data_IF_576919191138
#
_entry.id   IF_576919191138
#
_cell.length_a   1.000
_cell.length_b   1.000
_cell.length_c   1.000
_cell.angle_alpha   90.00
_cell.angle_beta   90.00
_cell.angle_gamma   90.00
#
_symmetry.space_group_name_H-M   'P 1'
#
loop_
_entity.id
_entity.type
_entity.pdbx_description
1 polymer ?
#
# COMPACT_ATOMS: atom_id res chain seq x y z
N UNK A 1 12.01 -35.90 -5.97
CA UNK A 1 11.23 -37.48 -6.33
C UNK A 1 9.72 -36.77 -6.39
N UNK A 2 9.55 -37.27 -7.81
CA UNK A 2 7.95 -36.92 -7.72
C UNK A 2 7.14 -38.03 -7.38
N UNK A 3 6.01 -37.82 -6.46
CA UNK A 3 5.52 -39.22 -6.12
C UNK A 3 4.16 -39.85 -7.32
N UNK A 4 4.00 -40.91 -7.57
CA UNK A 4 3.28 -40.99 -8.46
C UNK A 4 2.18 -40.37 -8.55
N UNK A 5 1.01 -39.96 -10.08
CA UNK A 5 -0.07 -39.32 -9.78
C UNK A 5 -0.88 -39.45 -9.16
N UNK A 6 -1.35 -41.38 -8.71
CA UNK A 6 -2.23 -41.20 -8.08
C UNK A 6 -2.26 -41.31 -6.62
N UNK A 7 -0.83 -40.80 -6.38
CA UNK A 7 -0.23 -40.27 -4.99
C UNK A 7 -1.50 -38.73 -4.06
N UNK A 8 -0.36 -37.84 -5.69
CA UNK A 8 -1.42 -36.72 -5.51
C UNK A 8 -2.75 -36.64 -5.38
N UNK A 9 -3.72 -37.08 -6.00
CA UNK A 9 -5.10 -37.47 -6.12
C UNK A 9 -5.75 -38.03 -4.34
N UNK A 10 -5.11 -38.70 -4.15
CA UNK A 10 -5.34 -39.02 -2.90
C UNK A 10 -5.13 -38.29 -1.73
N UNK A 11 -3.83 -37.67 -2.02
CA UNK A 11 -3.37 -36.10 -0.76
C UNK A 11 -4.58 -35.23 -0.90
N UNK A 12 -5.43 -35.22 -2.32
CA UNK A 12 -5.77 -34.29 -2.29
C UNK A 12 -7.31 -34.32 -1.96
N UNK A 13 -8.02 -35.54 -2.00
CA UNK A 13 -9.40 -35.75 -1.88
C UNK A 13 -8.64 -36.36 0.07
N UNK A 14 -7.84 -36.43 0.54
CA UNK A 14 -7.88 -36.86 1.88
C UNK A 14 -7.91 -35.04 2.60
N UNK A 15 -7.26 -33.84 2.01
CA UNK A 15 -7.21 -32.91 2.39
C UNK A 15 -8.50 -32.42 2.05
N UNK A 16 -9.65 -32.46 1.18
CA UNK A 16 -10.48 -32.13 0.99
C UNK A 16 -11.90 -32.73 2.15
N UNK A 17 -11.49 -33.79 2.41
CA UNK A 17 -12.10 -34.44 3.67
C UNK A 17 -12.10 -33.77 5.36
N UNK A 18 -10.70 -33.16 5.08
CA UNK A 18 -10.48 -32.24 6.50
C UNK A 18 -10.55 -30.99 6.30
N UNK A 19 -10.89 -30.49 4.86
CA UNK A 19 -11.16 -29.13 4.86
C UNK A 19 -12.83 -29.18 5.37
N UNK A 20 -13.64 -30.01 5.03
CA UNK A 20 -15.09 -30.49 5.13
C UNK A 20 -15.37 -30.70 6.56
N UNK A 21 -14.36 -31.34 7.46
CA UNK A 21 -14.36 -31.76 8.90
C UNK A 21 -14.13 -30.97 9.72
N UNK A 22 -13.10 -29.80 9.30
CA UNK A 22 -12.62 -28.10 9.52
C UNK A 22 -13.98 -27.05 9.69
N UNK A 23 -14.31 -27.55 8.57
CA UNK A 23 -15.66 -26.41 7.91
C UNK A 23 -17.04 -26.55 8.76
N UNK A 24 -16.91 -27.51 9.10
CA UNK A 24 -18.15 -28.43 9.92
C UNK A 24 -18.39 -28.28 11.25
N UNK A 25 -16.87 -27.72 11.52
CA UNK A 25 -16.88 -27.25 13.41
C UNK A 25 -16.34 -29.44 13.79
N UNK A 26 -16.47 -30.48 13.47
CA UNK A 26 -16.60 -31.64 13.77
C UNK A 26 -15.15 -31.59 14.91
N UNK A 27 -15.27 -32.72 15.80
CA UNK A 27 -14.39 -32.82 16.92
C UNK A 27 -13.08 -32.66 16.70
N UNK A 28 -12.11 -32.58 17.20
CA UNK A 28 -10.36 -32.92 17.00
C UNK A 28 -9.71 -32.12 15.60
N UNK A 29 -10.86 -30.92 14.96
CA UNK A 29 -10.71 -30.24 13.79
C UNK A 29 -9.44 -29.66 13.92
N UNK A 30 -9.09 -29.14 14.88
CA UNK A 30 -7.22 -28.35 14.99
C UNK A 30 -6.26 -29.51 14.99
N UNK A 31 -6.29 -30.97 14.93
CA UNK A 31 -5.28 -31.60 14.69
C UNK A 31 -5.15 -31.85 13.34
N UNK A 32 -6.26 -31.95 12.94
CA UNK A 32 -6.44 -32.30 11.25
C UNK A 32 -5.53 -30.73 10.17
N UNK A 33 -6.18 -29.68 11.00
CA UNK A 33 -5.62 -28.79 9.83
C UNK A 33 -4.14 -28.11 10.30
N UNK A 34 -3.31 -28.76 10.89
CA UNK A 34 -2.37 -28.11 10.89
C UNK A 34 -1.25 -28.54 9.69
N UNK A 35 -1.77 -29.96 9.66
CA UNK A 35 -1.00 -30.63 8.30
C UNK A 35 -1.77 -30.12 7.52
N UNK A 36 -3.21 -30.44 7.34
CA UNK A 36 -4.05 -29.84 5.65
C UNK A 36 -3.93 -28.19 5.31
N UNK A 37 -3.58 -27.40 6.42
CA UNK A 37 -3.12 -25.97 5.96
C UNK A 37 -1.93 -25.83 5.02
N UNK A 38 -1.28 -26.07 5.55
CA UNK A 38 0.52 -26.13 5.13
C UNK A 38 0.52 -27.06 3.10
N UNK A 39 -0.72 -27.90 3.61
CA UNK A 39 -0.75 -29.17 2.07
C UNK A 39 -1.39 -28.03 1.32
N UNK A 40 -2.48 -27.46 1.37
CA UNK A 40 -3.28 -26.47 0.68
C UNK A 40 -1.96 -25.45 0.37
N UNK A 41 -1.65 -24.36 0.62
CA UNK A 41 -0.92 -23.47 0.60
C UNK A 41 0.30 -24.09 -0.47
N UNK A 42 1.48 -25.30 -0.32
CA UNK A 42 2.09 -25.22 -1.04
C UNK A 42 1.61 -25.77 -2.35
N UNK A 43 0.32 -26.94 -2.33
CA UNK A 43 -0.44 -26.85 -3.95
C UNK A 43 -1.18 -25.84 -4.35
N UNK A 44 -1.01 -24.87 -3.65
CA UNK A 44 -1.84 -23.19 -4.56
C UNK A 44 0.09 -22.83 -4.90
N UNK A 45 0.85 -22.60 -4.22
CA UNK A 45 1.75 -22.27 -5.20
C UNK A 45 2.60 -22.94 -5.89
N UNK A 46 2.35 -24.04 -6.49
CA UNK A 46 2.60 -25.36 -7.05
C UNK A 46 1.90 -25.42 -8.17
N UNK A 47 0.58 -24.93 -8.37
CA UNK A 47 0.13 -25.00 -9.38
C UNK A 47 -0.44 -24.05 -9.71
N UNK A 48 -0.49 -23.40 -8.53
CA UNK A 48 -0.73 -22.08 -9.15
C UNK A 48 -3.00 -21.95 -9.50
N UNK A 49 -3.22 -23.11 -8.82
CA UNK A 49 -5.07 -22.80 -9.67
C UNK A 49 -5.65 -22.08 -8.74
N UNK A 50 -6.70 -21.79 -9.87
CA UNK A 50 -7.96 -20.65 -8.90
C UNK A 50 -8.79 -21.48 -7.80
N UNK A 51 -9.00 -22.37 -7.89
CA UNK A 51 -9.49 -23.36 -7.13
C UNK A 51 -8.58 -23.64 -5.66
N UNK A 52 -7.85 -24.01 -5.82
CA UNK A 52 -6.32 -24.31 -5.12
C UNK A 52 -5.85 -22.54 -3.75
N UNK A 53 -6.44 -21.34 -4.63
CA UNK A 53 -6.48 -19.98 -4.08
C UNK A 53 -7.47 -20.00 -2.71
N UNK A 54 -9.01 -20.39 -3.67
CA UNK A 54 -10.42 -20.39 -3.20
C UNK A 54 -10.02 -21.15 -1.91
N UNK A 55 -9.84 -22.10 -1.83
CA UNK A 55 -9.96 -23.15 -0.79
C UNK A 55 -8.88 -22.60 0.48
N UNK A 56 -8.02 -22.11 0.10
CA UNK A 56 -6.94 -21.33 1.12
C UNK A 56 -7.46 -20.34 2.06
N UNK A 57 -8.28 -19.36 0.66
CA UNK A 57 -9.05 -18.41 1.70
C UNK A 57 -10.30 -18.80 2.19
N UNK A 58 -10.89 -20.04 2.33
CA UNK A 58 -11.96 -20.71 3.20
C UNK A 58 -11.28 -21.25 4.22
N UNK A 59 -10.59 -21.60 4.40
CA UNK A 59 -9.71 -21.91 5.22
C UNK A 59 -8.39 -21.23 6.29
N UNK A 60 -8.89 -19.71 5.70
CA UNK A 60 -8.01 -18.47 6.41
C UNK A 60 -8.00 -18.56 7.94
N UNK A 61 -9.33 -18.74 8.61
CA UNK A 61 -9.47 -19.05 10.38
C UNK A 61 -8.79 -19.57 10.60
N UNK A 62 -7.85 -20.95 10.12
CA UNK A 62 -7.45 -21.62 10.57
C UNK A 62 -5.82 -21.29 11.51
N UNK A 63 -5.65 -20.01 10.57
CA UNK A 63 -4.05 -19.52 10.84
C UNK A 63 -4.40 -18.71 12.30
N UNK A 64 -5.73 -18.45 12.85
CA UNK A 64 -5.66 -18.16 13.87
C UNK A 64 -5.40 -19.10 15.27
N UNK A 65 -5.41 -20.10 14.99
CA UNK A 65 -5.30 -21.52 16.30
C UNK A 65 -3.46 -21.72 16.40
N UNK A 66 -2.66 -20.94 14.84
CA UNK A 66 -1.25 -20.90 15.03
C UNK A 66 -0.70 -19.96 15.95
N UNK A 67 0.52 -20.89 16.62
CA UNK A 67 1.36 -19.35 17.63
C UNK A 67 2.70 -19.07 16.55
N UNK A 68 1.94 -17.93 15.91
CA UNK A 68 3.43 -17.31 15.28
C UNK A 68 4.23 -16.93 16.32
N UNK A 69 4.50 -17.27 17.47
CA UNK A 69 6.09 -16.53 18.27
C UNK A 69 6.82 -18.25 18.12
N UNK A 70 5.89 -19.12 18.23
CA UNK A 70 6.74 -20.25 18.60
C UNK A 70 7.90 -20.89 16.85
N UNK A 71 8.55 -21.27 17.16
CA UNK A 71 9.46 -22.10 16.05
C UNK A 71 9.08 -23.11 15.45
N UNK A 72 8.15 -23.59 15.70
CA UNK A 72 7.51 -24.66 15.27
C UNK A 72 6.74 -23.91 13.93
N UNK A 73 6.27 -22.93 13.99
CA UNK A 73 5.45 -22.19 13.05
C UNK A 73 6.23 -21.71 11.62
N UNK A 74 7.31 -21.79 11.79
CA UNK A 74 8.82 -21.08 10.95
C UNK A 74 8.17 -22.19 9.36
N UNK A 75 8.13 -23.21 9.54
CA UNK A 75 7.72 -23.72 8.23
C UNK A 75 6.57 -22.87 7.07
N UNK A 76 5.06 -23.03 8.30
CA UNK A 76 4.14 -22.00 7.58
C UNK A 76 4.17 -20.56 7.41
N UNK A 77 5.10 -19.93 8.02
CA UNK A 77 6.09 -18.77 7.98
C UNK A 77 6.25 -18.40 6.54
N UNK A 78 7.47 -19.00 6.14
CA UNK A 78 8.00 -19.55 5.02
C UNK A 78 6.69 -19.41 3.87
N UNK A 79 5.94 -19.97 3.87
CA UNK A 79 4.84 -20.37 3.36
C UNK A 79 4.10 -19.31 2.95
N UNK A 80 3.56 -18.70 3.65
CA UNK A 80 2.92 -17.51 3.76
C UNK A 80 3.47 -16.33 3.42
N UNK A 81 4.60 -16.05 3.70
CA UNK A 81 5.78 -15.20 2.74
C UNK A 81 5.83 -15.82 1.24
N UNK A 82 5.82 -16.86 0.67
CA UNK A 82 5.39 -17.15 -0.53
C UNK A 82 4.22 -17.03 -1.71
N UNK A 83 3.46 -16.62 -0.38
CA UNK A 83 2.17 -16.28 -0.78
C UNK A 83 2.12 -14.88 -1.08
N UNK A 84 2.73 -13.92 -0.32
CA UNK A 84 3.01 -12.63 -0.43
C UNK A 84 3.52 -12.17 -1.40
N UNK A 85 4.26 -13.02 -3.01
CA UNK A 85 4.81 -12.20 -4.11
C UNK A 85 4.53 -13.34 -4.90
N UNK A 86 3.28 -14.13 -4.76
CA UNK A 86 3.16 -15.24 -5.70
C UNK A 86 1.27 -15.10 -6.95
N UNK A 87 2.09 -14.61 -7.72
CA UNK A 87 1.55 -13.59 -8.82
C UNK A 87 -0.20 -14.50 -9.17
N UNK A 88 -0.86 -15.97 -8.61
CA UNK A 88 -2.24 -15.81 -8.52
C UNK A 88 -2.22 -15.56 -7.55
N UNK A 89 -2.09 -15.15 -6.14
CA UNK A 89 -2.60 -14.53 -5.06
C UNK A 89 -3.13 -13.34 -5.24
N UNK A 90 -1.85 -12.64 -5.84
CA UNK A 90 -2.55 -10.87 -5.91
C UNK A 90 -3.27 -10.63 -7.04
N UNK A 91 -3.01 -11.62 -8.35
CA UNK A 91 -3.88 -11.50 -9.23
C UNK A 91 -5.79 -11.79 -9.42
N UNK A 92 -5.87 -12.72 -7.96
CA UNK A 92 -7.51 -13.43 -7.75
C UNK A 92 -7.40 -12.24 -6.61
N UNK A 93 -9.10 -11.49 -6.13
CA UNK A 93 -9.90 -11.16 -5.71
C UNK A 93 -9.81 -11.91 -4.37
N UNK A 94 -9.78 -13.23 -3.99
CA UNK A 94 -9.68 -14.16 -2.80
C UNK A 94 -8.51 -14.33 -2.36
N UNK A 95 -7.28 -14.28 -3.58
CA UNK A 95 -5.98 -14.35 -2.81
C UNK A 95 -5.94 -12.87 -2.36
N UNK A 96 -5.89 -11.75 -2.63
CA UNK A 96 -5.79 -10.06 -2.07
C UNK A 96 -6.71 -9.85 -0.85
N UNK A 97 -7.81 -10.86 -0.50
CA UNK A 97 -8.14 -10.88 0.65
C UNK A 97 -7.70 -11.83 1.46
N UNK A 98 -6.48 -12.67 1.56
CA UNK A 98 -6.00 -13.75 2.20
C UNK A 98 -4.81 -13.26 2.67
N UNK A 99 -4.25 -12.33 1.34
CA UNK A 99 -2.76 -11.29 1.88
C UNK A 99 -2.92 -10.31 2.69
N UNK A 100 -4.39 -9.83 2.64
CA UNK A 100 -4.92 -8.59 3.49
C UNK A 100 -4.98 -8.87 5.43
N UNK A 101 -5.53 -10.34 4.74
CA UNK A 101 -5.97 -10.76 6.39
C UNK A 101 -4.85 -11.29 6.93
N UNK A 102 -3.74 -12.13 5.92
CA UNK A 102 -2.48 -12.08 7.23
C UNK A 102 -1.70 -10.99 7.58
N UNK A 103 -1.54 -10.14 7.55
CA UNK A 103 -1.44 -8.59 8.25
C UNK A 103 -1.59 -8.33 9.55
N UNK A 104 -2.98 -9.21 10.08
CA UNK A 104 -3.53 -9.34 11.05
C UNK A 104 -3.61 -10.60 11.96
N UNK A 105 -2.53 -11.52 11.59
CA UNK A 105 -2.30 -12.53 12.53
C UNK A 105 -1.29 -12.31 13.41
N UNK A 106 0.04 -11.69 13.27
CA UNK A 106 0.73 -11.29 14.19
C UNK A 106 1.61 -9.93 14.07
N UNK A 107 2.00 -9.41 14.71
CA UNK A 107 2.56 -8.20 14.91
C UNK A 107 4.09 -7.89 13.74
N UNK A 108 4.65 -8.83 14.29
CA UNK A 108 6.30 -9.41 14.02
C UNK A 108 5.97 -9.85 12.35
N UNK A 109 5.10 -10.72 12.11
CA UNK A 109 5.00 -11.00 10.71
C UNK A 109 4.37 -10.23 9.87
N UNK A 110 3.40 -9.37 10.53
CA UNK A 110 3.22 -8.22 9.12
C UNK A 110 4.31 -6.98 8.91
N UNK A 111 5.52 -7.23 9.70
CA UNK A 111 6.30 -6.44 9.34
C UNK A 111 7.23 -7.05 8.22
N UNK A 112 7.83 -8.14 8.44
CA UNK A 112 8.33 -9.67 7.61
C UNK A 112 7.67 -9.39 6.33
N UNK A 113 6.02 -9.65 6.17
CA UNK A 113 5.53 -9.25 4.70
C UNK A 113 5.66 -8.11 4.40
N UNK A 114 5.92 -6.83 4.90
CA UNK A 114 5.94 -5.58 4.40
C UNK A 114 7.24 -5.81 3.38
N UNK A 115 8.55 -5.97 4.24
CA UNK A 115 9.84 -5.85 3.84
C UNK A 115 9.54 -7.00 2.67
N UNK A 116 9.07 -8.30 2.58
CA UNK A 116 9.07 -9.05 1.97
C UNK A 116 8.18 -8.50 0.38
N UNK A 117 7.23 -8.10 0.44
CA UNK A 117 6.76 -7.13 -0.43
C UNK A 117 7.51 -6.05 -0.91
N UNK A 118 7.96 -5.32 -0.19
CA UNK A 118 8.93 -3.98 -0.33
C UNK A 118 9.92 -4.18 -1.52
N UNK A 119 10.82 -5.38 -1.24
CA UNK A 119 11.67 -5.93 -2.21
C UNK A 119 11.13 -6.48 -3.26
N UNK A 120 10.42 -7.00 -3.26
CA UNK A 120 9.49 -6.76 -4.89
C UNK A 120 9.22 -5.82 -6.05
N UNK A 121 9.29 -4.43 -5.09
CA UNK A 121 8.54 -3.49 -5.69
C UNK A 121 9.07 -3.22 -7.19
N UNK A 122 10.66 -3.20 -7.06
CA UNK A 122 11.63 -2.81 -7.98
C UNK A 122 11.38 -3.91 -9.71
N UNK A 123 11.08 -5.17 -9.24
CA UNK A 123 10.69 -6.10 -10.41
C UNK A 123 9.10 -6.22 -10.49
N UNK A 124 8.50 -5.68 -9.78
CA UNK A 124 6.54 -5.91 -9.96
C UNK A 124 6.62 -5.30 -11.50
N UNK A 125 5.66 -5.40 -12.77
CA UNK A 125 4.97 -4.69 -12.92
C UNK A 125 4.07 -2.84 -12.19
N UNK A 126 3.50 -2.05 -13.04
CA UNK A 126 2.72 -1.38 -12.95
C UNK A 126 1.58 -1.87 -12.41
N UNK A 127 1.10 -2.87 -12.97
CA UNK A 127 -0.14 -3.04 -12.37
C UNK A 127 -0.20 -4.10 -11.02
N UNK A 128 1.12 -5.02 -11.01
CA UNK A 128 0.73 -5.34 -9.83
C UNK A 128 1.01 -4.60 -8.02
N UNK A 129 1.96 -3.16 -9.00
CA UNK A 129 1.96 -2.34 -7.99
C UNK A 129 0.55 -1.96 -6.98
N UNK A 130 -0.09 -1.84 -7.82
CA UNK A 130 -1.44 -1.54 -7.79
C UNK A 130 -2.23 -1.84 -7.42
N UNK A 131 -2.07 -3.77 -6.91
CA UNK A 131 -2.76 -4.56 -6.41
C UNK A 131 -1.83 -4.64 -5.09
N UNK A 132 -0.72 -4.61 -4.80
CA UNK A 132 -0.41 -4.68 -3.10
C UNK A 132 -1.19 -3.27 -2.43
N UNK A 133 -0.89 -1.94 -3.14
CA UNK A 133 -2.20 -1.16 -2.85
C UNK A 133 -3.17 -1.11 -1.93
N UNK A 134 -3.44 -2.08 -3.02
CA UNK A 134 -5.25 -2.61 -2.44
C UNK A 134 -5.02 -3.33 -1.44
N UNK A 135 -4.06 -4.50 -1.10
CA UNK A 135 -3.75 -5.46 -0.41
C UNK A 135 -3.42 -4.67 1.15
N UNK A 136 -2.49 -3.41 1.27
CA UNK A 136 -2.17 -2.83 2.01
C UNK A 136 -3.58 -1.84 2.74
N UNK A 137 -4.57 -1.71 2.05
CA UNK A 137 -5.34 -0.26 2.22
C UNK A 137 -6.25 -1.41 2.68
N UNK A 138 -6.66 -2.58 2.30
CA UNK A 138 -7.83 -3.64 2.77
C UNK A 138 -7.11 -4.01 4.03
N UNK A 139 -5.70 -4.45 4.59
CA UNK A 139 -5.50 -4.67 5.91
C UNK A 139 -5.68 -3.45 6.78
N UNK A 140 -5.05 -2.38 6.63
CA UNK A 140 -5.18 -1.32 7.36
C UNK A 140 -7.13 -1.09 7.67
N UNK A 141 -7.67 -1.23 7.00
CA UNK A 141 -9.14 -0.73 6.96
C UNK A 141 -9.75 -1.94 8.15
N UNK A 142 -9.24 -2.81 8.19
CA UNK A 142 -9.98 -3.88 9.46
C UNK A 142 -8.71 -3.81 10.59
N UNK A 143 -7.37 -3.33 10.61
CA UNK A 143 -6.94 -3.32 11.55
C UNK A 143 -7.22 -2.50 12.58
N UNK A 144 -6.63 -3.16 14.39
CA UNK A 144 -7.05 -1.92 15.62
C UNK A 144 -5.52 -2.46 16.15
N UNK A 145 -5.54 -1.49 17.41
CA UNK A 145 -4.38 -1.85 18.49
C UNK A 145 -3.74 -1.57 17.62
N UNK A 146 -2.43 -2.77 18.64
CA UNK A 146 -1.19 -2.97 17.94
C UNK A 146 -0.75 -3.10 16.30
N UNK A 147 -1.68 -4.00 15.87
CA UNK A 147 -2.07 -4.14 14.10
C UNK A 147 -1.66 -3.23 13.42
N UNK A 148 -2.70 -2.51 13.62
CA UNK A 148 -2.72 -0.78 12.76
C UNK A 148 -1.47 0.19 13.22
N UNK A 149 -1.24 0.03 14.27
CA UNK A 149 0.17 0.81 14.87
C UNK A 149 1.62 -0.09 13.57
N UNK A 150 1.53 -0.98 13.36
CA UNK A 150 1.87 -1.68 12.60
C UNK A 150 2.08 -1.29 11.38
N UNK A 151 0.58 -1.67 10.87
CA UNK A 151 0.51 -0.71 9.42
C UNK A 151 0.84 0.14 8.95
N UNK A 152 0.58 1.37 9.64
CA UNK A 152 0.61 2.69 9.29
C UNK A 152 2.54 2.93 10.04
N UNK A 153 2.96 2.59 11.10
CA UNK A 153 4.32 3.11 10.93
C UNK A 153 5.44 2.34 10.70
N UNK A 154 5.23 1.09 10.59
CA UNK A 154 6.04 0.52 9.70
C UNK A 154 5.87 -0.35 8.51
N UNK A 155 4.78 0.10 7.85
CA UNK A 155 4.45 -0.20 6.18
C UNK A 155 4.60 0.65 5.58
N UNK A 156 3.38 1.94 5.90
CA UNK A 156 2.44 2.65 5.06
C UNK A 156 3.33 3.83 4.76
N UNK A 157 3.69 4.32 6.24
CA UNK A 157 4.80 5.54 6.38
C UNK A 157 6.31 4.66 5.85
N UNK A 158 6.82 3.88 5.79
CA UNK A 158 7.85 3.59 5.27
C UNK A 158 7.99 3.58 3.78
N UNK A 159 6.66 3.12 2.94
CA UNK A 159 6.71 3.34 1.93
C UNK A 159 6.33 4.89 0.98
N UNK A 160 5.84 5.58 2.20
CA UNK A 160 5.85 7.09 2.06
C UNK A 160 7.04 7.69 2.21
N UNK A 161 7.97 7.71 3.14
CA UNK A 161 9.08 7.97 3.18
C UNK A 161 10.30 7.80 1.82
N UNK A 162 10.05 6.48 1.65
CA UNK A 162 10.98 5.57 0.32
C UNK A 162 10.34 6.64 -0.53
N UNK A 163 9.28 6.70 -0.82
CA UNK A 163 8.84 7.33 -2.49
C UNK A 163 9.55 8.90 -2.19
N UNK A 164 9.52 9.61 -1.06
CA UNK A 164 10.05 10.72 -1.61
C UNK A 164 11.21 10.86 -1.43
N UNK A 165 12.57 9.75 -0.88
CA UNK A 165 13.54 9.59 -0.85
C UNK A 165 14.10 9.11 -2.26
N UNK A 166 12.94 8.15 -2.83
CA UNK A 166 13.73 7.03 -3.89
C UNK A 166 14.08 8.18 -5.16
N UNK A 167 15.07 7.15 -5.87
CA UNK A 167 15.30 7.75 -7.34
C UNK A 167 14.05 8.20 -8.25
N UNK A 168 13.92 9.35 -8.58
CA UNK A 168 13.15 10.04 -9.67
C UNK A 168 13.29 9.92 -11.00
N UNK A 169 14.63 9.68 -11.62
CA UNK A 169 14.84 9.29 -12.95
C UNK A 169 15.20 8.18 -13.25
N UNK A 170 15.17 7.88 -14.92
CA UNK A 170 15.55 6.62 -15.24
C UNK A 170 14.38 5.86 -15.49
N UNK A 171 14.43 4.90 -16.14
CA UNK A 171 13.90 4.17 -17.21
C UNK A 171 12.74 2.90 -16.23
N UNK A 172 13.28 2.70 -14.79
CA UNK A 172 12.04 2.33 -13.71
C UNK A 172 12.62 3.29 -12.12
N UNK A 173 12.14 4.46 -12.62
CA UNK A 173 11.88 4.98 -11.19
C UNK A 173 11.07 4.89 -10.34
N UNK A 174 11.95 4.64 -8.79
CA UNK A 174 11.79 3.95 -8.06
C UNK A 174 10.62 4.78 -7.24
N UNK A 175 11.21 6.09 -7.33
CA UNK A 175 9.70 6.58 -7.14
C UNK A 175 8.58 6.66 -7.40
N UNK A 176 8.15 6.39 -8.90
CA UNK A 176 7.16 6.58 -9.55
C UNK A 176 6.41 5.05 -9.42
N UNK A 177 6.63 3.83 -8.87
CA UNK A 177 6.80 2.43 -8.68
C UNK A 177 6.21 2.70 -7.00
N UNK A 178 6.96 3.20 -6.48
CA UNK A 178 6.57 3.32 -5.02
C UNK A 178 5.19 4.14 -4.63
N UNK A 179 4.74 5.56 -5.64
CA UNK A 179 3.81 6.48 -5.72
C UNK A 179 2.49 5.11 -6.10
N UNK A 180 2.73 4.67 -7.05
CA UNK A 180 1.89 4.00 -7.70
C UNK A 180 1.67 2.38 -6.51
N UNK A 181 2.19 1.83 -5.95
CA UNK A 181 1.39 1.26 -4.69
C UNK A 181 0.42 2.06 -3.72
N UNK A 182 1.17 3.21 -3.32
CA UNK A 182 0.50 4.28 -2.65
C UNK A 182 -0.93 5.05 -3.19
N UNK A 183 -0.54 4.91 -4.41
CA UNK A 183 -1.70 5.69 -5.22
C UNK A 183 -3.28 4.96 -5.06
N UNK A 184 -3.41 3.45 -4.83
CA UNK A 184 -4.59 2.71 -4.22
C UNK A 184 -5.03 4.24 -3.29
N UNK A 185 -4.16 4.25 -1.67
CA UNK A 185 -4.86 4.84 -0.68
C UNK A 185 -5.30 6.35 -0.76
N UNK A 186 -4.27 6.79 -1.79
CA UNK A 186 -4.75 7.95 -2.04
C UNK A 186 -5.99 8.20 -2.78
N UNK A 187 -6.55 7.43 -3.15
CA UNK A 187 -8.04 7.40 -3.87
C UNK A 187 -8.96 6.97 -3.15
N UNK A 188 -8.71 6.61 -2.42
CA UNK A 188 -9.41 6.55 -1.21
C UNK A 188 -10.61 7.57 0.12
N UNK A 189 -9.84 8.67 -0.51
CA UNK A 189 -9.98 10.33 0.72
C UNK A 189 -11.35 10.12 0.95
N UNK A 190 -12.39 9.37 0.03
CA UNK A 190 -13.76 9.42 0.66
C UNK A 190 -14.38 8.67 1.80
N UNK A 191 -13.48 7.66 2.13
CA UNK A 191 -13.60 6.58 2.95
C UNK A 191 -13.19 7.22 4.07
N UNK A 192 -14.28 7.40 5.44
CA UNK A 192 -13.95 7.49 6.53
C UNK A 192 -12.44 7.28 7.03
N UNK A 193 -11.61 8.05 7.61
CA UNK A 193 -10.69 8.21 8.25
C UNK A 193 -9.43 8.40 7.83
N UNK A 194 -9.81 8.23 6.04
CA UNK A 194 -8.81 8.03 5.74
C UNK A 194 -7.58 9.19 5.20
N UNK A 195 -8.88 10.32 5.56
CA UNK A 195 -7.90 11.84 4.92
C UNK A 195 -6.96 12.09 6.91
N UNK A 196 -7.51 11.71 7.60
CA UNK A 196 -7.32 12.07 8.92
C UNK A 196 -5.79 11.08 8.95
N UNK A 197 -5.58 10.00 8.69
CA UNK A 197 -4.62 8.78 8.33
C UNK A 197 -3.60 9.62 7.79
N UNK A 198 -3.76 10.00 6.24
CA UNK A 198 -2.72 10.16 5.46
C UNK A 198 -2.02 11.53 5.69
N UNK A 199 -3.23 12.96 6.73
CA UNK A 199 -2.26 13.84 7.18
C UNK A 199 -1.47 13.27 8.02
N UNK A 200 -1.69 12.55 9.40
CA UNK A 200 -0.91 11.84 10.49
C UNK A 200 0.31 11.26 9.76
N UNK A 201 -0.25 10.59 8.58
CA UNK A 201 1.03 9.47 8.36
C UNK A 201 2.18 10.73 7.31
N UNK A 202 1.88 11.52 6.86
CA UNK A 202 2.93 12.54 6.20
C UNK A 202 3.02 13.56 6.63
N UNK A 203 2.71 13.79 7.79
CA UNK A 203 3.01 15.05 8.69
C UNK A 203 4.28 14.72 9.26
N UNK A 204 5.07 13.78 9.46
CA UNK A 204 6.29 13.67 9.61
C UNK A 204 7.52 13.83 8.45
N UNK A 205 6.97 13.57 7.33
CA UNK A 205 7.95 13.39 6.52
C UNK A 205 7.72 14.70 5.24
N UNK A 206 6.85 15.18 4.51
CA UNK A 206 6.64 16.16 3.81
C UNK A 206 6.72 17.22 3.97
N UNK A 207 6.63 17.61 4.70
CA UNK A 207 6.60 19.77 5.19
C UNK A 207 8.60 19.46 5.59
N UNK A 208 8.96 18.14 5.85
CA UNK A 208 10.55 18.49 6.20
C UNK A 208 10.95 17.96 4.43
N UNK A 209 10.44 17.38 3.79
CA UNK A 209 10.82 16.97 2.59
C UNK A 209 10.76 18.15 1.74
N UNK A 210 9.59 19.10 1.97
CA UNK A 210 10.42 20.15 0.56
C UNK A 210 11.35 21.52 1.42
N UNK A 211 11.83 21.41 1.97
CA UNK A 211 12.75 21.87 2.72
C UNK A 211 14.18 21.39 2.48
N UNK A 212 14.49 20.28 2.10
CA UNK A 212 15.56 19.94 2.05
C UNK A 212 16.81 20.61 0.84
N UNK A 213 17.97 20.27 0.85
CA UNK A 213 18.66 20.74 -0.17
C UNK A 213 18.70 19.55 -1.81
N UNK A 214 18.58 18.72 -1.61
CA UNK A 214 18.29 17.90 -2.97
C UNK A 214 16.64 18.16 -3.36
N UNK A 215 17.01 18.36 -5.08
CA UNK A 215 15.82 19.08 -5.73
C UNK A 215 15.00 17.87 -6.28
N UNK A 216 15.38 16.18 -5.76
CA UNK A 216 14.66 15.22 -6.47
C UNK A 216 13.67 14.86 -5.54
N UNK A 217 14.18 14.99 -3.71
CA UNK A 217 13.53 15.45 -3.00
C UNK A 217 12.34 15.25 -2.69
N UNK A 218 12.60 16.89 -3.04
CA UNK A 218 11.16 18.31 -3.34
C UNK A 218 10.44 17.86 -4.16
N UNK A 219 11.01 17.38 -5.42
CA UNK A 219 10.06 17.29 -7.04
C UNK A 219 9.29 16.27 -6.64
N UNK A 220 10.01 15.02 -5.77
CA UNK A 220 9.27 13.66 -5.47
C UNK A 220 7.99 13.88 -4.05
N UNK A 221 8.14 15.09 -3.46
CA UNK A 221 7.25 15.29 -2.09
C UNK A 221 6.34 16.26 -3.48
N UNK A 222 6.47 17.47 -4.13
CA UNK A 222 5.52 17.54 -4.92
C UNK A 222 4.47 16.88 -5.23
N UNK A 223 5.32 15.56 -6.16
CA UNK A 223 4.19 14.97 -6.87
C UNK A 223 3.35 14.13 -5.94
N UNK A 224 4.17 13.78 -4.62
CA UNK A 224 3.16 13.40 -3.47
C UNK A 224 1.61 13.96 -2.97
N UNK A 225 2.57 15.58 -2.99
CA UNK A 225 1.01 16.69 -2.38
C UNK A 225 0.26 16.49 -3.13
N UNK A 226 0.45 16.79 -4.61
CA UNK A 226 -0.55 16.94 -5.56
C UNK A 226 -1.55 15.84 -5.98
N UNK A 227 -1.11 14.44 -5.45
CA UNK A 227 -1.62 13.07 -5.67
C UNK A 227 -2.77 13.13 -4.07
N UNK A 228 -2.21 13.66 -2.94
CA UNK A 228 -2.92 13.49 -1.83
C UNK A 228 -3.52 15.28 -1.20
N UNK A 229 -3.88 15.92 -1.91
CA UNK A 229 -4.39 17.24 -1.87
C UNK A 229 -5.63 17.10 -1.96
N UNK A 230 -6.50 17.70 -1.02
CA UNK A 230 -6.06 18.35 0.13
C UNK A 230 -5.64 17.62 1.58
N UNK A 231 -4.60 17.45 2.22
CA UNK A 231 -4.39 17.16 3.08
C UNK A 231 -5.12 17.88 4.48
N UNK A 232 -6.22 17.25 5.12
CA UNK A 232 -7.32 17.52 6.45
C UNK A 232 -7.53 16.92 7.03
N UNK A 233 -7.94 17.13 8.55
CA UNK A 233 -8.36 16.40 9.37
C UNK A 233 -10.00 17.12 9.21
N UNK A 234 -11.23 15.58 8.46
CA UNK A 234 -12.33 16.30 8.84
C UNK A 234 -12.81 16.95 10.13
N UNK A 235 -12.54 16.10 11.28
CA UNK A 235 -12.68 15.83 12.93
C UNK A 235 -12.41 17.53 12.68
N UNK A 236 -11.27 18.67 12.53
CA UNK A 236 -10.87 19.74 13.08
C UNK A 236 -11.88 21.05 12.43
N UNK A 237 -11.76 21.85 13.58
CA UNK A 237 -12.55 23.40 13.57
C UNK A 237 -12.19 23.76 11.83
N UNK A 238 -13.11 24.51 11.71
CA UNK A 238 -12.98 25.68 10.48
C UNK A 238 -11.31 26.28 10.19
N UNK A 239 -11.35 26.52 11.38
CA UNK A 239 -9.60 27.79 11.24
C UNK A 239 -9.04 26.91 11.11
N UNK A 240 -8.39 25.73 11.86
CA UNK A 240 -7.24 24.46 11.69
C UNK A 240 -7.52 23.89 10.54
N UNK A 241 -8.87 23.90 9.33
CA UNK A 241 -8.58 23.34 8.25
C UNK A 241 -8.18 24.41 7.15
N UNK A 242 -8.63 25.75 7.67
CA UNK A 242 -8.38 27.17 7.05
C UNK A 242 -6.69 27.34 6.98
N UNK A 243 -5.92 27.37 8.08
CA UNK A 243 -4.50 27.13 8.43
C UNK A 243 -3.68 25.79 7.21
N UNK A 244 -4.07 24.94 7.50
CA UNK A 244 -3.63 24.08 6.97
C UNK A 244 -3.69 23.74 5.22
N UNK A 245 -4.87 24.47 4.62
CA UNK A 245 -4.86 24.61 3.35
C UNK A 245 -3.99 25.72 3.31
N UNK A 246 -3.90 26.94 3.74
CA UNK A 246 -3.46 28.46 3.44
C UNK A 246 -1.82 27.58 3.50
N UNK A 247 -1.67 26.91 4.20
CA UNK A 247 -0.11 26.07 4.48
C UNK A 247 0.50 25.40 3.35
N UNK A 248 -0.85 24.53 2.66
CA UNK A 248 -0.41 23.82 1.43
C UNK A 248 -0.15 24.92 0.01
N UNK A 249 -0.99 25.59 0.17
CA UNK A 249 -0.87 26.85 -1.25
C UNK A 249 0.37 27.66 -0.90
N UNK A 250 1.27 28.37 0.16
CA UNK A 250 2.00 28.47 0.31
C UNK A 250 3.17 27.49 -0.38
N UNK A 251 2.93 26.29 0.34
CA UNK A 251 4.08 25.63 -0.01
C UNK A 251 4.01 25.18 -1.91
N UNK A 252 2.97 25.25 -2.69
CA UNK A 252 2.90 25.18 -4.13
C UNK A 252 3.03 26.48 -4.74
N UNK A 253 3.14 27.31 -3.84
CA UNK A 253 3.46 29.19 -4.20
C UNK A 253 5.19 29.01 -4.30
N UNK A 254 5.83 28.39 -3.70
CA UNK A 254 7.15 28.14 -3.10
C UNK A 254 7.70 27.09 -4.17
N UNK A 255 6.96 26.02 -4.55
CA UNK A 255 7.14 25.01 -5.40
C UNK A 255 7.47 25.54 -7.06
N UNK A 256 6.78 26.47 -7.27
CA UNK A 256 6.36 27.34 -8.30
C UNK A 256 7.97 27.92 -8.77
N UNK A 257 7.95 28.39 -7.53
CA UNK A 257 9.47 29.53 -7.66
C UNK A 257 10.88 28.80 -7.56
N UNK A 258 10.99 27.71 -7.42
CA UNK A 258 11.80 26.62 -6.93
C UNK A 258 13.07 27.05 -7.80
N UNK A 259 14.68 27.13 -7.19
CA UNK A 259 15.49 26.90 -8.13
C UNK A 259 15.98 25.92 -9.13
N UNK A 260 15.57 24.73 -8.87
CA UNK A 260 16.04 23.74 -10.00
C UNK A 260 14.50 23.54 -10.74
N UNK A 261 14.89 23.40 -12.22
CA UNK A 261 13.91 23.59 -13.08
C UNK A 261 12.75 22.13 -12.87
N UNK A 262 13.63 20.95 -12.78
CA UNK A 262 12.35 19.55 -12.54
C UNK A 262 11.31 19.73 -11.23
N UNK A 263 11.69 20.95 -9.85
CA UNK A 263 10.85 21.27 -9.36
C UNK A 263 9.61 21.46 -9.72
N UNK A 264 10.32 22.79 -10.26
CA UNK A 264 8.87 23.46 -10.89
C UNK A 264 8.35 23.06 -11.91
N UNK A 265 8.72 22.27 -12.92
CA UNK A 265 7.63 21.30 -13.79
C UNK A 265 7.01 20.68 -13.33
N UNK A 266 7.42 19.92 -12.22
CA UNK A 266 6.55 19.43 -11.36
C UNK A 266 5.27 19.89 -10.84
N UNK A 267 5.63 21.16 -10.28
CA UNK A 267 4.57 22.36 -9.32
C UNK A 267 3.75 22.49 -10.43
N UNK A 268 4.34 23.11 -11.44
CA UNK A 268 3.55 23.23 -12.33
C UNK A 268 2.14 22.43 -12.55
N UNK A 269 2.52 20.91 -13.28
CA UNK A 269 1.34 19.83 -13.30
C UNK A 269 1.01 19.71 -11.64
N UNK A 270 1.16 19.65 -10.96
CA UNK A 270 0.86 20.08 -9.56
C UNK A 270 -0.82 20.69 -9.52
N UNK A 271 -0.19 22.11 -9.41
CA UNK A 271 -0.74 23.24 -9.78
C UNK A 271 -1.72 22.98 -10.51
N UNK A 272 -1.51 22.80 -11.61
CA UNK A 272 -2.69 23.02 -12.73
C UNK A 272 -3.87 22.13 -12.40
N UNK A 273 -3.40 20.57 -11.62
CA UNK A 273 -4.53 19.58 -11.82
C UNK A 273 -5.35 19.71 -10.50
N UNK A 274 -4.68 20.64 -9.31
CA UNK A 274 -5.09 20.72 -8.27
C UNK A 274 -6.59 22.28 -8.67
N UNK A 275 -6.01 22.95 -9.72
CA UNK A 275 -6.84 24.39 -9.53
C UNK A 275 -7.90 23.85 -10.50
N UNK A 276 -7.21 22.63 -11.57
CA UNK A 276 -8.80 22.14 -12.63
C UNK A 276 -9.84 21.24 -11.58
N UNK A 277 -9.25 19.90 -10.76
CA UNK A 277 -9.83 19.05 -9.47
C UNK A 277 -10.64 19.86 -8.60
N UNK A 278 -10.05 21.33 -8.33
CA UNK A 278 -10.45 21.83 -6.76
C UNK A 278 -10.49 22.93 -6.79
N UNK A 279 -11.36 23.57 -8.17
CA UNK A 279 -11.37 25.10 -7.91
C UNK A 279 -12.28 25.61 -7.67
N UNK A 280 -13.23 25.12 -6.67
CA UNK A 280 -14.47 25.66 -5.93
C UNK A 280 -13.63 25.52 -4.35
N UNK A 281 -12.93 24.70 -4.12
CA UNK A 281 -12.52 24.94 -2.72
C UNK A 281 -11.37 26.24 -2.52
N UNK A 282 -10.40 26.36 -3.58
CA UNK A 282 -9.34 27.37 -3.85
C UNK A 282 -9.96 28.64 -3.79
N UNK A 283 -10.11 29.86 -2.84
CA UNK A 283 -10.05 31.14 -2.76
C UNK A 283 -9.83 31.57 -4.34
N UNK A 284 -10.64 32.68 -4.46
CA UNK A 284 -10.09 33.45 -6.11
C UNK A 284 -8.71 34.34 -5.83
N UNK A 285 -8.58 34.60 -4.85
CA UNK A 285 -6.82 35.50 -4.76
C UNK A 285 -6.10 34.36 -4.89
N UNK A 286 -6.04 32.88 -4.46
CA UNK A 286 -4.70 31.93 -4.58
C UNK A 286 -4.98 31.70 -5.86
N UNK A 287 -6.26 31.39 -6.49
CA UNK A 287 -5.95 30.95 -8.12
C UNK A 287 -5.39 31.85 -9.17
N UNK A 288 -5.84 33.16 -8.75
CA UNK A 288 -5.16 34.12 -9.18
C UNK A 288 -3.55 34.29 -9.39
N UNK A 289 -3.38 34.17 -8.04
CA UNK A 289 -1.88 33.77 -8.06
C UNK A 289 -0.84 33.12 -8.54
N UNK A 290 -1.82 31.88 -8.76
CA UNK A 290 -1.08 30.65 -9.48
C UNK A 290 -1.46 30.93 -10.92
N UNK A 291 -1.88 31.42 -11.45
CA UNK A 291 -2.22 31.49 -12.69
C UNK A 291 -1.50 32.85 -13.15
N UNK A 292 -1.33 33.39 -12.26
CA UNK A 292 -0.14 34.72 -12.53
C UNK A 292 1.42 33.88 -12.52
N UNK A 293 1.65 33.14 -11.62
CA UNK A 293 3.09 32.50 -11.58
C UNK A 293 2.95 31.59 -12.81
N UNK A 294 2.06 30.42 -13.34
CA UNK A 294 2.07 29.58 -14.33
C UNK A 294 2.27 30.45 -15.21
N UNK A 295 1.62 31.43 -16.16
CA UNK A 295 1.73 32.27 -16.93
C UNK A 295 3.33 32.48 -17.08
N UNK A 296 3.76 33.48 -16.14
CA UNK A 296 5.23 33.82 -16.14
C UNK A 296 6.07 32.41 -15.78
N UNK A 297 5.63 31.46 -15.72
CA UNK A 297 6.90 30.51 -15.56
C UNK A 297 6.61 29.67 -16.82
N UNK A 298 5.91 29.51 -17.42
CA UNK A 298 5.51 28.98 -18.94
C UNK A 298 6.91 29.99 -19.92
N UNK A 299 6.78 31.05 -19.40
CA UNK A 299 7.49 32.16 -20.28
C UNK A 299 9.06 32.04 -20.00
N UNK A 300 9.46 31.13 -18.97
CA UNK A 300 10.97 31.11 -18.67
C UNK A 300 11.06 29.44 -18.69
N UNK A 301 10.13 28.26 -19.13
CA UNK A 301 10.68 27.24 -19.32
C UNK A 301 11.33 27.21 -21.00
N UNK A 302 11.04 28.25 -21.61
CA UNK A 302 11.81 28.35 -22.85
C UNK A 302 13.29 28.89 -23.28
N UNK A 303 13.41 29.36 -22.41
CA UNK A 303 14.73 30.32 -22.12
C UNK A 303 15.52 29.24 -21.14
#
# INVERSE_FOLDING_TARGET
MSLPEGSESLQNDIAQLCELWFLNELEGKEELITQTFPYLIIRSLGRGLVSDVKRVWGLRQCLLLMDFDDDSSESLKQLLHQCMIHPTYLKLEEGRRFLSYSFGLNPGLAKEFHKTIKNQIPYCTMNVLSLYGEVYFRAWRVASGAYLKVLEENCIQDLMFAAVHAQRTGTKSMASRLRKVLEYIHQQKKQRGVDEALLRLYQPIIWRAFKVANPMVRANAAALLTDIFPLQNPDAGNEEIDELLQKQFDILKDLLGDAHPTVRATAIHGVCRITGVFWELIPAHIIKMFLTKLVGSCCLLVS
#
